data_IF_444970031823
#
_entry.id   IF_444970031823
#
_cell.length_a   1.000
_cell.length_b   1.000
_cell.length_c   1.000
_cell.angle_alpha   90.00
_cell.angle_beta   90.00
_cell.angle_gamma   90.00
#
_symmetry.space_group_name_H-M   'P 1'
#
loop_
_entity.id
_entity.type
_entity.pdbx_description
1 polymer ?
#
# COMPACT_ATOMS: atom_id res chain seq x y z
N UNK A 1 12.16 1.76 -12.48
CA UNK A 1 11.49 2.63 -11.67
C UNK A 1 11.28 1.99 -9.97
N UNK A 2 10.32 3.43 -9.44
CA UNK A 2 10.43 2.59 -7.98
C UNK A 2 8.97 1.92 -7.65
N UNK A 3 9.00 0.76 -6.56
CA UNK A 3 8.24 0.27 -6.19
C UNK A 3 7.87 0.08 -4.49
N UNK A 4 7.10 -0.35 -4.15
CA UNK A 4 6.58 -0.48 -2.86
C UNK A 4 5.74 -1.76 -2.44
N UNK A 5 6.35 -2.89 -1.56
CA UNK A 5 5.36 -3.63 -1.19
C UNK A 5 4.38 -3.57 -0.01
N UNK A 6 3.03 -4.30 -0.28
CA UNK A 6 1.99 -3.64 0.68
C UNK A 6 1.65 -5.25 0.68
N UNK A 7 1.20 -5.78 1.88
CA UNK A 7 0.33 -6.68 2.42
C UNK A 7 -0.81 -6.92 1.42
N UNK A 8 -1.44 -7.97 1.28
CA UNK A 8 -2.22 -8.10 0.92
C UNK A 8 -3.30 -8.22 1.72
N UNK A 9 -5.15 -7.38 2.02
CA UNK A 9 -5.37 -7.38 0.78
C UNK A 9 -5.09 -5.53 0.49
N UNK A 10 -4.24 -5.02 1.18
CA UNK A 10 -4.01 -3.71 1.02
C UNK A 10 -3.35 -3.14 -0.47
N UNK A 11 -2.91 -4.02 -1.25
CA UNK A 11 -2.04 -4.13 -2.51
C UNK A 11 -3.45 -3.78 -3.48
N UNK A 12 -4.14 -4.92 -3.53
CA UNK A 12 -5.25 -4.50 -4.40
C UNK A 12 -6.27 -3.47 -4.14
N UNK A 13 -6.32 -2.96 -3.06
CA UNK A 13 -6.96 -1.93 -2.52
C UNK A 13 -6.31 -0.89 -2.87
N UNK A 14 -5.01 -0.42 -2.87
CA UNK A 14 -4.34 0.54 -3.68
C UNK A 14 -4.29 0.88 -4.74
N UNK A 15 -4.04 -0.79 -5.36
CA UNK A 15 -4.15 -0.51 -6.87
C UNK A 15 -5.42 -0.40 -7.84
N UNK A 16 -6.61 -1.07 -7.14
CA UNK A 16 -7.95 -0.59 -7.71
C UNK A 16 -8.27 1.07 -7.03
N UNK A 17 -7.84 1.65 -6.39
CA UNK A 17 -7.98 2.83 -5.87
C UNK A 17 -9.02 2.62 -4.62
N UNK A 18 -9.66 2.05 -3.76
CA UNK A 18 -10.48 2.01 -2.77
C UNK A 18 -9.25 2.71 -1.66
N UNK A 19 -8.28 2.40 -1.93
CA UNK A 19 -7.25 2.76 -0.54
C UNK A 19 -6.14 3.96 -1.25
N UNK A 20 -6.29 4.88 -0.62
CA UNK A 20 -5.96 6.29 -1.31
C UNK A 20 -4.78 7.12 -0.62
N UNK A 21 -4.78 6.42 0.61
CA UNK A 21 -3.17 7.02 1.64
C UNK A 21 -2.91 5.49 2.49
N UNK A 22 -1.59 5.45 2.28
CA UNK A 22 -0.44 4.19 2.63
C UNK A 22 -0.02 5.08 4.13
N UNK A 23 0.19 4.15 4.95
CA UNK A 23 0.35 4.94 6.54
C UNK A 23 1.75 4.09 6.63
N UNK A 24 3.08 4.28 7.01
CA UNK A 24 4.38 4.02 7.17
C UNK A 24 5.08 4.54 8.92
N UNK A 25 5.98 3.87 9.17
CA UNK A 25 6.77 4.80 10.52
C UNK A 25 7.93 5.58 9.79
N UNK A 26 7.72 5.11 8.50
CA UNK A 26 8.96 6.07 7.87
C UNK A 26 8.89 7.28 7.14
N UNK A 27 9.38 7.74 6.47
CA UNK A 27 9.30 9.39 5.82
C UNK A 27 10.08 8.81 4.14
N UNK A 28 9.63 9.74 3.52
CA UNK A 28 10.67 9.47 2.23
C UNK A 28 10.15 11.10 1.43
N UNK A 29 11.43 11.04 0.47
CA UNK A 29 11.28 12.15 -0.14
C UNK A 29 11.19 11.77 -1.86
N UNK A 30 10.78 10.53 -2.22
CA UNK A 30 10.79 10.18 -3.20
C UNK A 30 9.27 11.15 -3.51
N UNK A 31 8.89 11.25 -4.89
CA UNK A 31 7.49 11.61 -5.39
C UNK A 31 7.67 11.12 -6.71
N UNK A 32 6.56 11.01 -7.01
CA UNK A 32 6.22 10.36 -8.76
C UNK A 32 5.62 9.01 -8.95
N UNK A 33 5.37 7.94 -10.19
CA UNK A 33 5.32 7.05 -9.64
C UNK A 33 6.18 5.92 -9.76
N UNK A 34 5.11 5.06 -9.17
CA UNK A 34 5.61 4.18 -8.44
C UNK A 34 4.95 2.58 -8.70
N UNK A 35 5.31 1.02 -8.67
CA UNK A 35 4.95 0.27 -8.52
C UNK A 35 4.13 -0.33 -7.58
N UNK A 36 3.31 -1.17 -7.42
CA UNK A 36 2.79 -1.39 -6.56
C UNK A 36 2.80 -3.23 -6.69
N UNK A 37 3.53 -3.84 -5.53
CA UNK A 37 3.92 -5.52 -5.35
C UNK A 37 2.89 -5.76 -4.12
N UNK A 38 2.36 -7.25 -4.37
CA UNK A 38 1.61 -7.47 -3.40
C UNK A 38 2.80 -8.33 -2.66
N UNK A 39 2.83 -8.38 -1.42
CA UNK A 39 3.75 -9.46 -1.23
C UNK A 39 3.29 -10.61 -0.52
N UNK A 40 3.88 -11.58 -0.58
CA UNK A 40 3.75 -12.89 -0.11
C UNK A 40 3.06 -13.05 1.15
N UNK A 41 3.29 -12.10 1.97
CA UNK A 41 2.45 -11.87 3.67
C UNK A 41 1.44 -11.23 3.38
N UNK A 42 0.14 -11.51 3.97
CA UNK A 42 -1.00 -11.73 3.87
C UNK A 42 -2.00 -11.06 5.34
N UNK A 43 -2.68 -9.77 5.60
CA UNK A 43 -3.26 -9.34 6.82
C UNK A 43 -4.57 -10.27 6.42
N UNK A 44 -4.92 -11.50 7.31
CA UNK A 44 -5.72 -12.22 7.32
C UNK A 44 -6.68 -11.39 8.21
N UNK A 45 -6.51 -11.06 8.97
CA UNK A 45 -8.06 -9.88 9.60
C UNK A 45 -8.38 -8.88 9.04
N UNK A 46 -7.55 -8.32 7.85
CA UNK A 46 -8.06 -7.64 7.06
C UNK A 46 -8.67 -7.97 5.96
N UNK A 47 -8.38 -9.09 5.72
CA UNK A 47 -9.16 -9.86 4.49
C UNK A 47 -10.54 -10.11 5.36
N UNK A 48 -10.44 -11.33 5.88
CA UNK A 48 -11.82 -10.95 7.34
C UNK A 48 -12.29 -10.01 7.32
N UNK A 49 -12.01 -8.90 7.76
CA UNK A 49 -13.10 -7.71 7.61
C UNK A 49 -13.27 -7.21 6.50
N UNK A 50 -12.83 -7.42 5.63
CA UNK A 50 -13.22 -6.91 4.07
C UNK A 50 -14.34 -7.77 3.30
N UNK A 51 -14.20 -9.42 4.00
CA UNK A 51 -14.98 -10.46 3.02
C UNK A 51 -13.78 -10.94 1.84
N UNK A 52 -13.14 -10.94 1.90
CA UNK A 52 -11.71 -11.20 0.80
C UNK A 52 -11.33 -12.30 0.77
N UNK A 53 -11.60 -13.27 -0.31
CA UNK A 53 -10.64 -15.00 0.14
C UNK A 53 -9.35 -14.51 0.29
N UNK A 54 -8.83 -14.82 1.08
CA UNK A 54 -6.93 -15.15 0.77
C UNK A 54 -6.62 -15.70 0.37
N UNK A 55 -6.99 -17.17 -0.58
CA UNK A 55 -6.66 -17.88 -1.50
C UNK A 55 -7.27 -17.56 -2.77
N UNK A 56 -7.74 -16.90 -3.05
CA UNK A 56 -7.98 -15.93 -4.31
C UNK A 56 -7.01 -14.94 -4.41
N UNK A 57 -6.39 -14.11 -3.66
CA UNK A 57 -6.00 -13.23 -4.31
C UNK A 57 -4.38 -13.00 -4.53
N UNK A 58 -3.96 -12.71 -5.53
CA UNK A 58 -2.50 -12.54 -5.97
C UNK A 58 -1.44 -12.00 -4.63
N UNK A 59 -0.20 -12.90 -4.57
CA UNK A 59 1.02 -12.79 -4.06
C UNK A 59 2.24 -12.83 -4.83
N UNK A 60 3.31 -12.11 -4.30
CA UNK A 60 3.91 -12.19 -4.89
C UNK A 60 4.70 -11.78 -6.08
N UNK A 61 3.86 -10.68 -6.58
CA UNK A 61 3.68 -9.74 -7.56
C UNK A 61 3.68 -8.84 -8.05
N UNK A 62 4.05 -7.77 -8.84
CA UNK A 62 3.70 -6.41 -9.12
C UNK A 62 2.17 -6.76 -9.96
N UNK A 63 1.26 -5.43 -9.27
CA UNK A 63 -0.29 -5.65 -9.86
C UNK A 63 -0.73 -4.77 -10.21
N UNK A 64 0.27 -3.18 -9.80
CA UNK A 64 -0.29 -2.09 -9.78
C UNK A 64 0.55 -0.79 -10.41
N UNK A 65 0.68 0.43 -10.69
CA UNK A 65 0.93 1.41 -10.65
C UNK A 65 0.27 2.59 -10.00
N UNK A 66 1.00 3.35 -9.40
CA UNK A 66 -0.04 4.58 -8.78
C UNK A 66 1.27 5.77 -8.46
N UNK A 67 0.71 7.15 -8.02
CA UNK A 67 1.42 8.02 -8.06
C UNK A 67 1.50 8.70 -6.46
N UNK A 68 2.75 9.32 -5.88
CA UNK A 68 3.20 9.13 -4.55
C UNK A 68 3.50 10.68 -4.85
N UNK A 69 2.08 11.83 -4.07
CA UNK A 69 2.33 13.33 -4.97
C UNK A 69 2.14 14.17 -3.61
N UNK A 70 2.28 13.31 -2.32
CA UNK A 70 2.76 14.15 -1.54
C UNK A 70 3.35 13.23 0.22
N UNK A 71 3.82 13.31 0.99
CA UNK A 71 4.12 12.86 2.30
C UNK A 71 3.67 13.72 3.59
N UNK A 72 2.92 13.44 4.51
CA UNK A 72 2.57 14.23 5.55
C UNK A 72 3.10 13.06 7.31
N UNK A 73 2.57 13.71 8.04
CA UNK A 73 2.72 13.01 8.97
C UNK A 73 1.28 13.20 9.96
N UNK A 74 1.03 12.16 10.60
CA UNK A 74 -0.23 12.29 12.07
C UNK A 74 0.15 12.97 12.85
N UNK A 75 -0.81 14.25 13.26
CA UNK A 75 -0.07 14.96 14.61
C UNK A 75 -0.40 13.91 15.67
N UNK A 76 -1.75 13.56 15.58
CA UNK A 76 -2.40 12.65 16.70
C UNK A 76 -3.00 11.58 16.45
N UNK A 77 -3.59 10.44 17.43
CA UNK A 77 -4.27 9.39 16.63
C UNK A 77 -5.95 9.69 16.23
N UNK A 78 -6.13 10.83 16.96
CA UNK A 78 -7.31 10.61 16.02
C UNK A 78 -7.31 11.67 14.76
N UNK A 79 -6.48 12.15 13.82
CA UNK A 79 -6.32 11.91 12.57
C UNK A 79 -6.31 10.94 12.03
N UNK A 80 -5.60 9.78 12.57
CA UNK A 80 -5.43 8.89 11.69
C UNK A 80 -6.90 8.02 11.81
N UNK A 81 -7.81 8.34 12.96
CA UNK A 81 -9.17 7.62 12.96
C UNK A 81 -9.72 8.56 11.80
N UNK A 82 -9.90 9.45 11.80
CA UNK A 82 -10.66 10.27 10.72
C UNK A 82 -10.40 10.10 9.25
N UNK A 83 -9.69 9.52 8.98
CA UNK A 83 -8.76 9.01 7.85
C UNK A 83 -9.00 7.47 7.56
N UNK A 84 -9.97 7.14 8.24
CA UNK A 84 -10.05 5.38 8.18
C UNK A 84 -10.51 5.43 7.16
N UNK A 85 -11.26 6.00 6.35
CA UNK A 85 -11.72 5.37 4.92
C UNK A 85 -11.24 5.76 3.74
N UNK A 86 -10.17 5.96 4.21
CA UNK A 86 -8.73 6.43 2.83
C UNK A 86 -7.61 5.35 3.18
N UNK A 87 -6.97 5.39 4.44
CA UNK A 87 -6.37 4.23 4.42
C UNK A 87 -7.08 2.74 4.73
N UNK A 88 -8.34 3.04 5.61
CA UNK A 88 -8.57 1.29 5.12
C UNK A 88 -7.95 0.61 6.30
N UNK A 89 -6.79 0.80 7.37
CA UNK A 89 -6.14 -0.12 8.20
C UNK A 89 -7.57 -0.14 8.84
N UNK A 90 -6.86 -1.45 9.19
CA UNK A 90 -7.89 -1.82 11.07
C UNK A 90 -6.95 -1.60 12.02
N UNK A 91 -7.76 -1.88 13.42
CA UNK A 91 -6.58 -1.64 14.61
C UNK A 91 -5.82 -0.24 14.87
N UNK A 92 -5.67 -0.45 16.10
CA UNK A 92 -4.64 0.98 16.52
C UNK A 92 -3.20 0.39 15.70
N UNK A 93 -2.57 1.81 15.67
CA UNK A 93 -1.35 1.60 14.93
C UNK A 93 -0.31 1.47 16.63
N UNK A 94 0.56 0.94 16.68
CA UNK A 94 1.58 0.74 17.73
C UNK A 94 2.38 2.17 17.98
N UNK A 95 2.59 2.83 16.66
CA UNK A 95 3.45 3.84 16.65
C UNK A 95 3.12 5.21 17.36
N UNK A 96 3.80 5.73 17.53
CA UNK A 96 3.58 7.61 17.88
C UNK A 96 3.50 8.43 17.10
N UNK A 97 4.52 8.07 15.86
CA UNK A 97 4.82 8.93 14.52
C UNK A 97 4.65 7.94 13.42
N UNK A 98 3.23 8.45 12.68
CA UNK A 98 2.62 7.47 11.46
C UNK A 98 2.97 8.73 10.43
N UNK A 99 3.79 8.04 9.32
CA UNK A 99 3.45 9.22 7.91
C UNK A 99 2.79 8.48 6.75
N UNK A 100 2.42 9.75 6.16
CA UNK A 100 0.81 9.44 5.16
C UNK A 100 1.33 9.52 4.46
N UNK A 101 1.07 8.44 3.40
CA UNK A 101 2.14 8.96 1.87
C UNK A 101 0.33 8.91 0.79
N UNK A 102 -0.41 10.31 0.21
CA UNK A 102 -0.69 10.67 -0.46
C UNK A 102 -0.65 10.12 -2.21
N UNK A 103 -1.88 9.37 -1.80
CA UNK A 103 -1.39 8.39 -3.64
C UNK A 103 -2.82 9.11 -4.36
N UNK A 104 -2.68 8.76 -5.65
CA UNK A 104 -3.54 8.71 -6.42
C UNK A 104 -2.63 8.44 -8.03
N UNK A 105 -3.87 8.70 -8.83
CA UNK A 105 -4.12 7.92 -9.90
C UNK A 105 -3.89 6.33 -9.87
N UNK A 106 -4.12 5.33 -9.42
CA UNK A 106 -3.78 4.30 -8.97
C UNK A 106 -4.36 3.25 -10.37
N UNK A 107 -4.11 2.27 -11.00
CA UNK A 107 -4.40 1.35 -11.95
C UNK A 107 -3.70 0.21 -11.67
N UNK A 108 -4.63 -1.07 -12.26
CA UNK A 108 -4.36 -2.29 -12.13
C UNK A 108 -3.30 -2.24 -13.44
N UNK A 109 -1.95 -3.38 -13.40
CA UNK A 109 -1.26 -3.43 -14.50
C UNK A 109 -2.69 -5.16 -15.72
N UNK A 110 -2.28 -4.74 -16.73
CA UNK A 110 -2.91 -5.92 -17.58
C UNK A 110 -2.74 -7.34 -16.87
N UNK A 111 -1.16 -7.60 -16.75
CA UNK A 111 -0.61 -8.51 -16.40
C UNK A 111 0.25 -8.07 -15.17
N UNK A 112 0.01 -9.69 -14.31
CA UNK A 112 0.54 -9.55 -13.08
C UNK A 112 2.22 -9.59 -13.17
N UNK A 113 3.04 -9.06 -12.93
CA UNK A 113 4.98 -9.30 -12.70
C UNK A 113 5.03 -10.20 -11.73
N UNK A 114 5.13 -11.32 -11.74
CA UNK A 114 6.21 -12.41 -10.68
C UNK A 114 7.47 -11.39 -9.97
N UNK A 115 7.43 -11.02 -8.64
CA UNK A 115 8.97 -10.10 -8.35
C UNK A 115 9.07 -10.43 -7.23
N UNK A 116 10.12 -10.68 -6.68
CA UNK A 116 10.45 -10.36 -4.72
C UNK A 116 9.97 -9.50 -4.33
N UNK A 117 9.68 -8.88 -3.08
CA UNK A 117 9.60 -7.66 -2.67
C UNK A 117 10.80 -7.05 -1.74
N UNK A 118 11.09 -6.15 -1.33
CA UNK A 118 12.08 -5.69 -0.77
C UNK A 118 11.62 -4.57 0.75
N UNK A 119 12.18 -4.25 1.31
CA UNK A 119 11.95 -2.80 2.11
C UNK A 119 12.04 -1.55 1.69
N UNK A 120 10.80 -1.08 2.04
CA UNK A 120 10.86 0.22 1.67
C UNK A 120 10.42 0.75 -0.01
N UNK A 121 11.26 1.72 -0.23
CA UNK A 121 10.54 2.02 -1.82
C UNK A 121 12.24 1.52 -2.62
N UNK A 122 11.97 0.27 -3.45
CA UNK A 122 12.98 -0.23 -4.35
C UNK A 122 12.68 0.08 -6.11
N UNK A 123 14.00 -0.24 -6.28
CA UNK A 123 13.84 0.50 -7.69
C UNK A 123 13.93 -1.47 -8.22
N UNK A 124 13.12 -1.54 -9.20
CA UNK A 124 12.96 -2.53 -10.45
C UNK A 124 13.24 -2.33 -11.72
N UNK A 125 13.75 -3.31 -12.34
CA UNK A 125 14.16 -3.38 -13.51
C UNK A 125 13.24 -3.72 -14.51
N UNK A 126 11.89 -3.87 -15.25
CA UNK A 126 11.83 -4.46 -15.98
C UNK A 126 12.22 -5.07 -17.08
N UNK A 127 13.50 -4.84 -17.73
CA UNK A 127 13.72 -4.96 -18.98
C UNK A 127 15.53 -5.86 -18.71
#
# INVERSE_FOLDING_TARGET
MKCISLKQPYAEMLAVGKKIIECRKWCTKFRGDFLIHASKNVDIKSCNYYNIDENSIIKGAIIGKANLYDVKKYLNYKDFLLDANKHLSIGIPDDKTIYVFLIKDAAKLEQMIPYKGKLGFFDVNLY
#
